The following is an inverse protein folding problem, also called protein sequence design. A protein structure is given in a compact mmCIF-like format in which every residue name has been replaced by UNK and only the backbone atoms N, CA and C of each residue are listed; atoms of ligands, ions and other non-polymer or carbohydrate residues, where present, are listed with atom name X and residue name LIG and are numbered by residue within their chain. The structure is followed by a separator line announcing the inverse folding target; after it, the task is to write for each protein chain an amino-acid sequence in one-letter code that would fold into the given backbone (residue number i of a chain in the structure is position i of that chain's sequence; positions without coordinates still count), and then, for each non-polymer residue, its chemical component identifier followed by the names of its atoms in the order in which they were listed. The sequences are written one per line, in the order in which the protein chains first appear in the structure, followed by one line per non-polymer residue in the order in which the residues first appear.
data_IF_462186028600
#
_entry.id   IF_462186028600
#
_cell.length_a   1.000
_cell.length_b   1.000
_cell.length_c   1.000
_cell.angle_alpha   90.00
_cell.angle_beta   90.00
_cell.angle_gamma   90.00
#
_symmetry.space_group_name_H-M   'P 1'
#
loop_
_entity.id
_entity.type
_entity.pdbx_description
1 polymer ?
#
# COMPACT_ATOMS: atom_id res chain seq x y z
N UNK A 1 -14.64 -27.11 21.13
CA UNK A 1 -13.73 -27.34 19.56
C UNK A 1 -13.72 -25.71 19.65
N UNK A 2 -12.68 -25.00 19.42
CA UNK A 2 -12.77 -23.60 19.24
C UNK A 2 -12.12 -23.54 17.79
N UNK A 3 -13.44 -23.52 16.59
CA UNK A 3 -13.27 -23.05 15.10
C UNK A 3 -13.45 -21.79 15.46
N UNK A 4 -12.67 -20.77 15.70
CA UNK A 4 -12.34 -19.41 15.89
C UNK A 4 -11.15 -18.51 15.25
N UNK A 5 -10.44 -19.13 14.19
CA UNK A 5 -9.30 -18.25 13.66
C UNK A 5 -9.16 -18.88 12.11
N UNK A 6 -10.11 -18.17 11.25
CA UNK A 6 -9.71 -18.16 9.65
C UNK A 6 -8.16 -17.07 9.78
N UNK A 7 -7.72 -17.46 8.87
CA UNK A 7 -6.29 -16.52 8.89
C UNK A 7 -6.97 -15.12 8.29
N UNK A 8 -5.95 -14.30 8.58
CA UNK A 8 -6.44 -12.59 8.49
C UNK A 8 -6.69 -12.69 6.75
N UNK A 9 -7.35 -12.33 5.71
CA UNK A 9 -7.54 -12.30 4.97
C UNK A 9 -6.98 -10.69 3.71
N UNK A 10 -6.93 -10.01 4.88
CA UNK A 10 -6.15 -8.80 4.90
C UNK A 10 -4.71 -8.48 4.83
N UNK A 11 -4.62 -7.80 3.42
CA UNK A 11 -3.06 -7.61 3.30
C UNK A 11 -2.67 -6.55 3.49
N UNK A 12 -1.57 -6.25 3.33
CA UNK A 12 -0.95 -4.38 3.12
C UNK A 12 0.42 -4.62 1.99
N UNK A 13 -0.15 -3.67 1.26
CA UNK A 13 1.02 -3.49 0.27
C UNK A 13 1.64 -1.92 0.62
N UNK A 14 2.92 -1.54 0.04
CA UNK A 14 3.70 -0.25 0.05
C UNK A 14 3.25 0.34 -1.31
N UNK A 15 2.74 1.41 -1.53
CA UNK A 15 2.48 1.74 -3.31
C UNK A 15 3.45 2.90 -3.25
N UNK A 16 3.97 3.23 -4.14
CA UNK A 16 5.09 3.94 -4.42
C UNK A 16 4.90 4.63 -6.26
N UNK A 17 4.31 6.04 -5.81
CA UNK A 17 3.63 6.85 -6.87
C UNK A 17 4.08 8.06 -6.84
N UNK A 18 3.83 8.65 -8.60
CA UNK A 18 3.74 10.55 -8.62
C UNK A 18 2.33 11.35 -8.38
N UNK A 19 2.23 12.21 -7.61
CA UNK A 19 0.71 13.09 -7.59
C UNK A 19 0.42 14.05 -8.43
N UNK A 20 -0.61 14.42 -8.82
CA UNK A 20 -0.79 15.65 -9.67
C UNK A 20 0.04 16.65 -9.50
N UNK A 21 0.62 16.68 -8.61
CA UNK A 21 1.62 17.89 -8.10
C UNK A 21 3.27 17.96 -8.26
N UNK A 22 3.42 16.36 -8.77
CA UNK A 22 4.71 16.00 -9.54
C UNK A 22 5.50 15.50 -8.11
N UNK A 23 5.08 15.34 -6.60
CA UNK A 23 5.89 15.01 -5.63
C UNK A 23 5.46 13.33 -5.50
N UNK A 24 6.50 12.87 -5.00
CA UNK A 24 6.80 11.07 -5.19
C UNK A 24 6.14 11.12 -3.73
N UNK A 25 4.79 10.08 -3.81
CA UNK A 25 4.81 9.51 -2.30
C UNK A 25 4.88 7.95 -2.27
N UNK A 26 4.85 7.44 -0.78
CA UNK A 26 4.76 6.06 -0.69
C UNK A 26 3.56 6.17 0.57
N UNK A 27 2.79 5.09 -0.09
CA UNK A 27 1.13 4.70 0.95
C UNK A 27 1.45 3.54 1.69
N UNK A 28 1.09 3.33 2.52
CA UNK A 28 0.50 1.63 2.66
C UNK A 28 -1.02 1.97 2.37
N UNK A 29 -1.03 0.65 2.07
CA UNK A 29 -2.51 0.74 1.59
C UNK A 29 -2.90 -0.85 2.14
N UNK A 30 -3.95 -1.05 3.14
CA UNK A 30 -4.55 -1.75 3.44
C UNK A 30 -5.64 -2.51 2.64
N UNK A 31 -5.73 -3.83 1.89
CA UNK A 31 -6.46 -4.76 1.07
C UNK A 31 -6.99 -5.28 2.14
N UNK A 32 -7.95 -5.18 2.24
CA UNK A 32 -9.22 -6.17 2.35
C UNK A 32 -9.79 -6.94 1.24
N UNK A 33 -9.49 -8.27 1.93
CA UNK A 33 -10.08 -9.48 0.97
C UNK A 33 -10.88 -10.33 1.55
N UNK A 34 -12.34 -9.69 1.69
CA UNK A 34 -13.15 -10.71 2.64
C UNK A 34 -13.90 -11.08 1.61
N UNK A 35 -14.27 -12.16 1.86
CA UNK A 35 -14.87 -13.46 1.14
C UNK A 35 -16.12 -13.49 0.41
N UNK A 36 -16.45 -12.74 -0.68
CA UNK A 36 -17.80 -12.26 -1.38
C UNK A 36 -18.00 -10.56 -1.28
N UNK A 37 -16.85 -10.02 -1.20
CA UNK A 37 -17.22 -8.35 -1.01
C UNK A 37 -16.56 -7.43 -2.39
N UNK A 38 -15.44 -8.30 -2.53
CA UNK A 38 -14.41 -7.35 -3.60
C UNK A 38 -13.35 -7.43 -2.60
N UNK A 39 -12.36 -6.38 -3.54
CA UNK A 39 -10.83 -5.59 -3.14
C UNK A 39 -11.37 -4.32 -3.05
N UNK A 40 -10.86 -4.17 -1.27
CA UNK A 40 -11.52 -2.93 -0.77
C UNK A 40 -9.91 -2.34 -0.33
N UNK A 41 -9.86 -0.96 -0.95
CA UNK A 41 -8.60 -0.28 -0.80
C UNK A 41 -8.53 0.90 0.39
N UNK A 42 -8.08 0.54 1.28
CA UNK A 42 -7.87 1.62 2.26
C UNK A 42 -6.50 2.09 2.60
N UNK A 43 -6.19 3.64 2.30
CA UNK A 43 -5.23 4.24 2.41
C UNK A 43 -4.71 4.70 3.92
N UNK A 44 -3.69 3.52 4.61
CA UNK A 44 -3.52 3.79 6.02
C UNK A 44 -2.58 4.50 6.15
N UNK A 45 -1.42 5.20 5.52
CA UNK A 45 -0.72 6.54 5.88
C UNK A 45 -0.48 6.74 4.57
N UNK A 46 0.08 8.17 3.94
CA UNK A 46 0.64 8.56 3.28
C UNK A 46 1.32 9.59 3.55
N UNK A 47 2.97 9.57 2.69
CA UNK A 47 3.70 10.41 2.92
C UNK A 47 4.40 11.13 1.14
N UNK A 48 4.70 12.28 0.96
CA UNK A 48 4.62 12.71 -0.18
C UNK A 48 5.57 13.78 -0.07
N UNK A 49 6.71 13.51 -0.60
CA UNK A 49 8.06 14.71 -1.06
C UNK A 49 8.26 14.75 -2.63
N UNK A 50 8.85 16.22 -2.70
CA UNK A 50 9.44 16.38 -4.19
C UNK A 50 10.80 15.90 -4.36
N UNK A 51 10.96 14.93 -5.44
CA UNK A 51 12.40 14.73 -5.87
C UNK A 51 13.26 15.59 -5.96
N UNK A 52 14.91 15.16 -5.76
CA UNK A 52 15.43 16.44 -5.59
C UNK A 52 15.61 16.98 -7.17
N UNK A 53 16.56 18.12 -7.27
CA UNK A 53 16.49 18.77 -8.22
C UNK A 53 17.24 18.02 -9.36
N UNK A 54 17.28 17.86 -10.67
CA UNK A 54 17.28 17.36 -11.60
C UNK A 54 17.02 16.14 -11.82
N UNK A 55 16.09 15.06 -10.77
CA UNK A 55 15.86 13.71 -10.73
C UNK A 55 14.07 14.17 -11.11
N UNK A 56 13.45 12.64 -12.26
CA UNK A 56 12.81 12.30 -12.46
C UNK A 56 11.90 11.67 -11.63
N UNK A 57 10.90 11.37 -10.93
CA UNK A 57 10.07 10.72 -10.13
C UNK A 57 10.48 9.09 -11.12
N UNK A 58 10.61 7.76 -10.05
CA UNK A 58 10.34 6.50 -10.83
C UNK A 58 9.08 6.13 -11.13
N UNK A 59 9.23 4.88 -11.74
CA UNK A 59 7.75 4.83 -12.09
C UNK A 59 6.65 3.97 -10.97
N UNK A 60 5.66 4.08 -11.12
CA UNK A 60 5.14 3.49 -9.74
C UNK A 60 4.86 1.88 -9.70
N UNK A 61 5.30 1.94 -8.45
CA UNK A 61 5.13 0.38 -7.66
C UNK A 61 4.34 -0.13 -6.52
N UNK A 62 4.55 -1.18 -7.06
CA UNK A 62 3.41 -2.23 -5.78
C UNK A 62 4.53 -3.15 -5.07
N UNK A 63 4.22 -3.06 -3.95
CA UNK A 63 5.34 -4.11 -3.19
C UNK A 63 4.36 -4.93 -2.03
N UNK A 64 4.79 -5.95 -1.34
CA UNK A 64 3.98 -6.73 0.17
C UNK A 64 4.64 -5.52 0.73
N UNK A 65 4.26 -5.59 2.09
CA UNK A 65 5.06 -5.44 3.30
C UNK A 65 6.03 -5.72 3.47
N UNK A 66 7.21 -5.30 3.82
CA UNK A 66 7.99 -6.62 4.41
C UNK A 66 8.12 -7.43 5.59
N UNK A 67 8.44 -8.60 5.70
CA UNK A 67 8.22 -9.57 7.14
C UNK A 67 8.80 -8.81 7.92
N UNK A 68 8.72 -8.92 9.05
CA UNK A 68 8.74 -8.24 10.65
C UNK A 68 9.61 -9.91 11.25
N UNK A 69 11.06 -9.51 11.26
CA UNK A 69 12.22 -10.49 11.83
C UNK A 69 11.73 -10.44 13.31
#
# INVERSE_FOLDING_TARGET
LLAGCSAPTDTTEIVTFTDGHGRVCTAAVVIDKEQNEGDDYEVSSLDCEYPPEGRTPGPTRYSPLPDRD
#
